data_IF_137622309131
#
_entry.id   IF_137622309131
#
_cell.length_a   1.000
_cell.length_b   1.000
_cell.length_c   1.000
_cell.angle_alpha   90.00
_cell.angle_beta   90.00
_cell.angle_gamma   90.00
#
_symmetry.space_group_name_H-M   'P 1'
#
loop_
_entity.id
_entity.type
_entity.pdbx_description
1 polymer ?
#
# COMPACT_ATOMS: atom_id res chain seq x y z
N UNK A 1 -0.39 -10.93 19.67
CA UNK A 1 -1.13 -9.93 18.93
C UNK A 1 -0.44 -8.66 19.99
N UNK A 2 -0.08 -7.88 19.64
CA UNK A 2 0.12 -6.63 20.82
C UNK A 2 -0.78 -5.23 20.42
N UNK A 3 -1.95 -4.97 20.78
CA UNK A 3 -2.43 -3.87 20.95
C UNK A 3 -1.52 -2.68 21.62
N UNK A 4 -1.52 -1.84 20.14
CA UNK A 4 -0.23 -0.58 20.51
C UNK A 4 -1.35 0.40 20.24
N UNK A 5 -1.30 2.32 20.36
CA UNK A 5 -1.57 3.07 20.12
C UNK A 5 -1.23 3.90 19.09
N UNK A 6 -1.51 3.55 18.08
CA UNK A 6 -0.40 4.09 17.46
C UNK A 6 -1.50 5.06 16.11
N UNK A 7 -0.78 5.60 15.40
CA UNK A 7 -1.10 6.61 14.04
C UNK A 7 -1.60 5.60 12.64
N UNK A 8 -2.80 5.76 12.24
CA UNK A 8 -3.17 4.60 10.92
C UNK A 8 -2.15 4.53 10.30
N UNK A 9 -1.44 5.08 9.35
CA UNK A 9 -0.37 5.13 8.17
C UNK A 9 0.71 4.35 9.07
N UNK A 10 1.56 4.60 10.00
CA UNK A 10 2.36 4.24 11.06
C UNK A 10 2.20 2.82 11.31
N UNK A 11 0.85 1.84 11.72
CA UNK A 11 0.22 0.70 11.70
C UNK A 11 0.63 0.30 11.01
N UNK A 12 -0.24 0.75 9.23
CA UNK A 12 -0.16 0.01 8.44
C UNK A 12 1.00 -0.20 7.81
N UNK A 13 2.38 0.72 8.25
CA UNK A 13 3.55 0.44 7.80
C UNK A 13 4.15 -0.49 8.40
N UNK A 14 4.10 -0.45 9.72
CA UNK A 14 4.34 -2.08 10.75
C UNK A 14 4.30 -2.66 10.23
N UNK A 15 2.73 -3.79 9.78
CA UNK A 15 1.98 -4.78 9.45
C UNK A 15 2.73 -5.10 7.83
N UNK A 16 2.85 -3.85 6.76
CA UNK A 16 3.46 -4.41 5.55
C UNK A 16 5.25 -4.98 5.84
N UNK A 17 5.76 -4.19 6.92
CA UNK A 17 7.42 -4.75 7.20
C UNK A 17 7.01 -6.13 7.95
N UNK A 18 6.28 -6.48 8.32
CA UNK A 18 6.02 -7.85 9.19
C UNK A 18 5.03 -8.80 7.96
N UNK A 19 5.01 -8.17 6.47
CA UNK A 19 4.70 -9.46 5.67
C UNK A 19 5.96 -9.55 4.60
N UNK A 20 6.90 -9.33 5.41
CA UNK A 20 8.51 -9.57 4.60
C UNK A 20 8.17 -9.65 3.15
N UNK A 21 8.25 -7.98 2.82
CA UNK A 21 8.47 -7.52 1.68
C UNK A 21 9.76 -7.09 1.43
N UNK A 22 10.07 -7.67 0.12
CA UNK A 22 11.69 -7.42 -0.61
C UNK A 22 11.86 -5.91 -1.41
N UNK A 23 10.58 -5.82 -2.33
CA UNK A 23 10.58 -4.20 -2.81
C UNK A 23 9.70 -3.48 -2.36
N UNK A 24 10.42 -2.23 -1.67
CA UNK A 24 8.92 -0.83 -1.26
C UNK A 24 9.79 -0.04 -2.33
N UNK A 25 8.92 0.74 -3.44
CA UNK A 25 9.16 1.89 -4.37
C UNK A 25 8.13 2.38 -4.24
N UNK A 26 8.41 3.95 -3.40
CA UNK A 26 7.54 4.88 -3.04
C UNK A 26 8.00 6.41 -3.56
N UNK A 27 7.39 6.98 -3.81
CA UNK A 27 7.22 8.85 -3.92
C UNK A 27 6.27 9.21 -2.64
N UNK A 28 6.62 9.85 -2.06
CA UNK A 28 5.86 10.83 -1.01
C UNK A 28 4.32 11.40 -1.51
N UNK A 29 3.08 11.22 -0.98
CA UNK A 29 2.69 12.08 -1.13
C UNK A 29 1.61 11.96 -0.12
N UNK A 30 0.81 13.00 0.44
CA UNK A 30 -0.42 13.07 1.16
C UNK A 30 -1.43 12.31 0.50
N UNK A 31 -2.15 11.72 1.54
CA UNK A 31 -2.19 11.24 2.74
C UNK A 31 -1.32 10.16 3.27
N UNK A 32 -0.59 9.59 2.47
CA UNK A 32 0.37 8.65 2.84
C UNK A 32 2.03 8.80 3.28
N UNK A 33 2.21 9.92 3.33
CA UNK A 33 3.50 10.09 3.58
C UNK A 33 4.23 9.80 5.38
N UNK A 34 3.63 9.47 6.20
CA UNK A 34 3.70 9.24 7.22
C UNK A 34 3.99 7.40 7.34
N UNK A 35 3.21 6.71 6.08
CA UNK A 35 3.43 5.35 5.99
C UNK A 35 4.64 5.21 5.00
N UNK A 36 4.90 6.31 3.68
CA UNK A 36 6.64 6.15 3.33
C UNK A 36 7.57 6.37 4.31
N UNK A 37 7.36 7.22 5.18
CA UNK A 37 8.41 7.32 6.37
C UNK A 37 8.35 6.41 6.94
N UNK A 38 7.46 5.38 7.56
CA UNK A 38 7.52 4.22 8.60
C UNK A 38 8.12 3.00 7.62
N UNK A 39 7.98 2.90 6.58
CA UNK A 39 9.06 2.16 5.15
C UNK A 39 10.17 2.33 5.53
N UNK A 40 10.84 3.70 5.25
CA UNK A 40 11.85 3.55 5.08
C UNK A 40 12.60 3.60 6.19
N UNK A 41 11.90 3.99 7.82
CA UNK A 41 12.24 3.53 8.66
C UNK A 41 12.71 1.86 9.24
N UNK A 42 11.63 1.19 8.48
CA UNK A 42 11.80 -0.48 8.74
C UNK A 42 12.68 -1.03 7.49
N UNK A 43 12.94 -0.23 6.64
CA UNK A 43 14.23 -0.43 5.76
C UNK A 43 15.68 -0.40 6.09
N UNK A 44 15.78 1.32 7.31
CA UNK A 44 17.29 1.60 7.71
C UNK A 44 16.88 0.63 9.10
N UNK A 45 16.50 -0.39 9.34
CA UNK A 45 16.24 -1.54 10.94
C UNK A 45 16.44 -2.96 10.33
N UNK A 46 16.54 -3.00 8.62
CA UNK A 46 16.23 -4.58 8.04
C UNK A 46 15.29 -5.07 8.18
N UNK A 47 14.26 -4.64 7.91
CA UNK A 47 12.72 -5.39 8.23
C UNK A 47 12.36 -5.26 6.95
N UNK A 48 12.74 -4.75 5.78
CA UNK A 48 12.08 -4.41 4.74
C UNK A 48 13.55 -4.49 3.85
N UNK A 49 14.10 -5.35 2.52
CA UNK A 49 15.08 -5.76 2.07
C UNK A 49 15.71 -5.11 0.87
N UNK A 50 14.61 -4.56 0.56
CA UNK A 50 14.77 -2.79 -0.03
C UNK A 50 13.83 -1.83 -0.29
N UNK A 51 14.40 -0.64 0.01
CA UNK A 51 13.55 0.54 0.13
C UNK A 51 13.97 1.50 -1.64
N UNK A 52 13.68 2.41 -2.18
CA UNK A 52 13.75 2.56 -3.23
C UNK A 52 12.91 3.93 -3.33
N UNK A 53 13.47 5.36 -3.36
CA UNK A 53 12.68 6.33 -3.41
C UNK A 53 12.97 7.01 -4.93
N UNK A 54 12.03 7.01 -5.28
CA UNK A 54 11.79 7.38 -6.49
C UNK A 54 11.57 9.05 -6.81
N UNK A 55 11.42 9.39 -8.39
CA UNK A 55 11.01 10.40 -8.32
C UNK A 55 9.65 11.07 -8.86
N UNK A 56 8.58 9.92 -8.78
CA UNK A 56 7.66 10.00 -9.06
C UNK A 56 7.18 9.00 -8.73
N UNK A 57 5.37 9.32 -9.01
CA UNK A 57 4.27 7.32 -8.60
C UNK A 57 4.49 6.56 -9.84
N UNK A 58 4.79 7.80 -11.23
CA UNK A 58 4.72 6.19 -12.56
C UNK A 58 6.27 5.76 -12.27
N UNK A 59 7.20 6.11 -11.88
CA UNK A 59 8.78 5.34 -11.81
C UNK A 59 8.19 4.38 -10.43
N UNK A 60 7.98 4.60 -9.18
CA UNK A 60 7.61 3.81 -8.23
C UNK A 60 6.79 2.69 -8.70
N UNK A 61 5.50 2.46 -9.72
CA UNK A 61 5.19 1.80 -10.02
C UNK A 61 5.52 0.59 -11.01
N UNK A 62 6.21 1.55 -11.78
CA UNK A 62 7.23 0.99 -13.02
C UNK A 62 8.79 0.11 -12.51
N UNK A 63 8.88 1.06 -11.71
CA UNK A 63 10.20 0.16 -10.83
C UNK A 63 9.21 -1.59 -10.65
N UNK A 64 8.27 -1.94 -9.36
CA UNK A 64 7.86 -2.81 -8.89
C UNK A 64 7.34 -3.52 -10.32
N UNK A 65 6.64 -3.23 -11.18
CA UNK A 65 6.31 -4.13 -12.45
C UNK A 65 7.80 -4.67 -12.21
N UNK A 66 8.79 -4.28 -12.29
CA UNK A 66 10.23 -4.95 -12.68
C UNK A 66 10.62 -5.75 -11.80
N UNK A 67 10.15 -5.53 -10.52
CA UNK A 67 10.31 -6.22 -9.39
C UNK A 67 9.87 -7.32 -9.14
N UNK A 68 8.46 -7.22 -9.41
CA UNK A 68 6.90 -8.31 -9.54
C UNK A 68 7.86 -9.39 -10.34
N UNK A 69 8.36 -9.39 -11.49
CA UNK A 69 8.15 -10.30 -12.99
C UNK A 69 9.80 -10.94 -12.59
N UNK A 70 10.60 -10.44 -11.25
CA UNK A 70 11.65 -10.96 -10.93
C UNK A 70 11.29 -11.77 -9.85
N UNK A 71 9.81 -11.92 -9.55
CA UNK A 71 9.81 -12.93 -8.18
C UNK A 71 9.45 -12.28 -6.68
N UNK A 72 9.98 -11.09 -6.63
CA UNK A 72 9.66 -10.10 -5.35
C UNK A 72 8.39 -10.18 -5.16
N UNK A 73 8.22 -9.73 -3.54
CA UNK A 73 7.29 -8.97 -2.86
C UNK A 73 7.12 -8.14 -2.86
N UNK A 74 6.50 -7.27 -4.18
CA UNK A 74 6.59 -5.83 -3.73
C UNK A 74 5.19 -5.16 -3.32
N UNK A 75 5.97 -3.62 -2.96
CA UNK A 75 4.87 -2.89 -2.27
C UNK A 75 4.76 -1.82 -2.70
N UNK A 76 4.18 -0.50 -2.74
CA UNK A 76 3.89 1.24 -2.82
C UNK A 76 2.47 1.33 -1.86
N UNK A 77 2.78 2.63 -1.86
CA UNK A 77 1.63 3.42 -1.85
C UNK A 77 1.51 5.11 -2.33
N UNK A 78 0.29 5.10 -2.42
CA UNK A 78 0.20 6.23 -2.64
C UNK A 78 -1.72 7.04 -2.87
N UNK A 79 -1.72 8.14 -3.52
CA UNK A 79 -3.43 8.83 -3.39
C UNK A 79 -3.45 9.80 -4.45
N UNK A 80 -4.90 10.14 -4.47
CA UNK A 80 -5.41 11.48 -5.41
C UNK A 80 -4.52 11.01 -6.97
N UNK A 81 -3.68 12.16 -7.27
CA UNK A 81 -3.37 12.52 -8.39
C UNK A 81 -2.13 11.82 -8.54
N UNK A 82 -1.06 11.04 -7.39
CA UNK A 82 -0.23 9.92 -7.78
C UNK A 82 -0.65 8.57 -8.17
N UNK A 83 -1.81 8.40 -7.54
CA UNK A 83 -2.71 7.09 -8.35
C UNK A 83 -2.59 7.23 -9.76
N UNK A 84 -3.44 8.34 -10.00
CA UNK A 84 -3.81 8.96 -11.49
C UNK A 84 -2.72 8.95 -12.59
N UNK A 85 -1.47 9.08 -11.78
CA UNK A 85 0.04 9.14 -12.69
C UNK A 85 0.42 7.93 -12.82
N UNK A 86 0.58 6.81 -11.93
CA UNK A 86 0.05 5.33 -12.48
C UNK A 86 -0.64 4.86 -13.40
N UNK A 87 -1.67 5.43 -13.56
CA UNK A 87 -2.98 4.87 -14.16
C UNK A 87 -2.41 3.97 -15.42
N UNK A 88 -1.58 4.55 -16.82
CA UNK A 88 -1.09 3.64 -17.67
C UNK A 88 -0.33 2.24 -16.95
N UNK A 89 0.25 2.26 -16.21
CA UNK A 89 1.25 1.49 -15.43
C UNK A 89 0.15 -0.13 -14.63
N UNK A 90 -0.46 0.70 -13.97
CA UNK A 90 -1.76 -0.11 -13.46
C UNK A 90 -2.28 -1.01 -14.58
N UNK A 91 -2.82 -1.07 -15.73
CA UNK A 91 -3.23 -2.16 -16.69
C UNK A 91 -2.30 -2.97 -17.21
N UNK A 92 -0.91 -2.41 -17.57
CA UNK A 92 0.19 -3.01 -17.42
C UNK A 92 0.69 -4.07 -16.81
N UNK A 93 0.85 -4.18 -15.52
CA UNK A 93 0.67 -4.71 -13.95
C UNK A 93 -0.15 -5.66 -14.20
N UNK A 94 -1.55 -5.32 -13.95
CA UNK A 94 -2.77 -6.40 -14.41
C UNK A 94 -2.75 -7.03 -15.57
N UNK A 95 -2.25 -6.82 -16.49
CA UNK A 95 -2.37 -7.75 -17.93
C UNK A 95 -1.20 -8.88 -17.84
N UNK A 96 -0.48 -8.20 -17.33
CA UNK A 96 1.25 -9.26 -17.04
C UNK A 96 1.17 -9.77 -15.94
N UNK A 97 -0.15 -10.17 -14.97
CA UNK A 97 -0.56 -10.65 -14.04
C UNK A 97 0.36 -11.12 -13.09
N UNK A 98 1.07 -9.55 -12.43
CA UNK A 98 1.96 -9.45 -11.35
C UNK A 98 1.37 -9.46 -9.97
N UNK A 99 1.95 -10.20 -9.23
CA UNK A 99 1.30 -9.85 -7.52
C UNK A 99 2.38 -8.48 -7.30
N UNK A 100 1.27 -7.27 -7.01
CA UNK A 100 2.06 -6.16 -6.44
C UNK A 100 1.00 -6.11 -5.61
N UNK A 101 1.26 -5.31 -4.41
CA UNK A 101 0.26 -4.47 -3.12
C UNK A 101 0.42 -3.46 -3.54
N UNK A 102 -0.60 -2.58 -3.42
CA UNK A 102 -0.86 -1.02 -3.12
C UNK A 102 -1.63 -0.41 -1.86
N UNK A 103 -1.24 0.08 -1.05
CA UNK A 103 -2.13 1.07 -0.07
C UNK A 103 -2.18 2.61 -0.48
N UNK A 104 -3.50 2.95 -0.79
CA UNK A 104 -4.34 4.08 -1.48
C UNK A 104 -4.86 4.71 -0.14
N UNK A 105 -4.33 5.95 -0.04
CA UNK A 105 -4.85 6.78 1.01
C UNK A 105 -5.86 7.81 0.17
N UNK A 106 -6.98 7.79 -0.03
CA UNK A 106 -7.79 8.06 -0.82
C UNK A 106 -8.10 9.17 -0.23
N UNK A 107 -8.34 10.56 -1.62
CA UNK A 107 -8.89 11.70 -1.64
C UNK A 107 -8.72 11.73 -3.08
N UNK A 108 -10.19 13.46 -3.25
CA UNK A 108 -10.18 14.16 -4.10
C UNK A 108 -8.76 14.29 -4.97
N UNK A 109 -9.11 14.25 -6.37
CA UNK A 109 -8.49 14.31 -7.26
C UNK A 109 -9.03 16.26 -7.58
N UNK A 110 -7.72 16.38 -7.71
CA UNK A 110 -7.79 18.34 -7.84
C UNK A 110 -8.55 18.35 -9.57
N UNK A 111 -8.88 19.52 -9.76
CA UNK A 111 -9.88 20.52 -8.89
C UNK A 111 -11.17 20.28 -8.34
N UNK A 112 -11.49 20.57 -6.88
CA UNK A 112 -10.86 21.09 -5.91
C UNK A 112 -9.82 20.10 -5.45
N UNK A 113 -8.80 20.46 -5.05
CA UNK A 113 -7.92 19.56 -4.11
C UNK A 113 -8.53 19.26 -2.62
N UNK A 114 -8.70 18.03 -2.07
CA UNK A 114 -9.26 18.09 -0.92
C UNK A 114 -8.77 16.60 -0.32
N UNK A 115 -7.85 17.03 0.65
CA UNK A 115 -7.10 15.72 1.35
C UNK A 115 -7.56 14.72 2.47
N UNK A 116 -9.07 15.30 2.58
CA UNK A 116 -9.74 14.01 3.45
C UNK A 116 -10.23 13.23 3.02
N UNK A 117 -11.51 12.45 3.06
CA UNK A 117 -12.19 10.81 2.42
C UNK A 117 -12.62 11.62 1.24
N UNK A 118 -12.00 10.95 0.23
CA UNK A 118 -13.03 10.95 -0.92
C UNK A 118 -12.71 9.46 -2.06
N UNK A 119 -13.24 8.87 -2.32
CA UNK A 119 -12.76 7.39 -3.02
C UNK A 119 -12.68 7.96 -5.08
N UNK A 120 -12.98 9.12 -5.13
CA UNK A 120 -12.62 9.52 -6.51
C UNK A 120 -11.31 8.98 -7.54
N UNK A 121 -10.29 9.00 -6.36
CA UNK A 121 -8.56 8.31 -6.95
C UNK A 121 -9.18 7.11 -7.27
N UNK A 122 -9.06 5.91 -6.73
CA UNK A 122 -9.40 4.60 -6.58
C UNK A 122 -10.68 4.07 -7.37
N UNK A 123 -12.03 4.54 -7.69
CA UNK A 123 -12.96 4.29 -7.92
C UNK A 123 -12.11 4.52 -9.55
N UNK A 124 -11.52 5.82 -9.71
CA UNK A 124 -11.24 5.87 -11.23
C UNK A 124 -10.36 4.96 -11.94
N UNK A 125 -10.05 3.86 -11.18
CA UNK A 125 -8.99 2.76 -11.58
C UNK A 125 -9.67 1.25 -11.34
N UNK A 126 -10.80 1.66 -11.33
CA UNK A 126 -12.01 0.36 -11.63
C UNK A 126 -11.90 -0.56 -12.82
N UNK A 127 -11.97 0.20 -13.91
CA UNK A 127 -11.16 -0.59 -15.03
C UNK A 127 -9.80 -1.61 -15.16
N UNK A 128 -9.21 -1.16 -14.25
CA UNK A 128 -7.33 -1.18 -14.42
C UNK A 128 -6.95 -2.58 -13.83
N UNK A 129 -7.81 -3.36 -13.61
CA UNK A 129 -7.91 -4.80 -13.57
C UNK A 129 -7.07 -4.81 -11.88
N UNK A 130 -7.11 -4.09 -11.27
CA UNK A 130 -6.90 -4.15 -9.75
C UNK A 130 -7.80 -4.78 -8.79
N UNK A 131 -7.74 -5.77 -7.84
CA UNK A 131 -8.45 -5.88 -6.80
C UNK A 131 -8.39 -4.61 -6.06
N UNK A 132 -9.82 -4.37 -5.62
CA UNK A 132 -9.88 -3.30 -4.40
C UNK A 132 -10.66 -3.47 -3.06
N UNK A 133 -9.93 -3.24 -2.17
CA UNK A 133 -10.84 -3.36 -1.03
C UNK A 133 -10.52 -2.31 -0.37
N UNK A 134 -11.98 -1.76 0.20
CA UNK A 134 -12.35 -0.64 0.91
C UNK A 134 -12.14 -0.90 2.44
N UNK A 135 -11.32 -0.08 3.30
CA UNK A 135 -11.06 -0.50 4.81
C UNK A 135 -12.05 0.53 5.59
N UNK A 136 -12.92 0.58 6.17
CA UNK A 136 -14.07 1.41 6.85
C UNK A 136 -13.05 1.44 8.46
N UNK A 137 -12.00 1.03 8.85
CA UNK A 137 -10.67 1.66 9.85
C UNK A 137 -9.74 1.09 9.68
N UNK A 138 -8.63 1.58 10.58
CA UNK A 138 -7.65 1.45 10.82
C UNK A 138 -7.48 0.01 10.98
N UNK A 139 -8.04 -0.79 12.09
CA UNK A 139 -8.05 -1.92 12.28
C UNK A 139 -8.11 -3.13 11.29
N UNK A 140 -8.99 -2.65 10.30
CA UNK A 140 -9.14 -3.20 8.89
C UNK A 140 -8.19 -3.27 7.79
N UNK A 141 -7.93 -2.38 7.52
CA UNK A 141 -6.83 -1.98 7.16
C UNK A 141 -5.31 -2.79 7.15
N UNK A 142 -4.96 -2.78 8.45
CA UNK A 142 -4.17 -3.65 9.01
C UNK A 142 -4.20 -5.33 8.64
N UNK A 143 -5.43 -5.31 9.19
CA UNK A 143 -6.15 -6.99 8.97
C UNK A 143 -5.98 -7.29 7.42
N UNK A 144 -6.49 -6.43 6.85
CA UNK A 144 -6.27 -6.55 4.84
C UNK A 144 -5.32 -6.48 4.08
N UNK A 145 -4.43 -5.95 4.68
CA UNK A 145 -2.64 -5.84 3.95
C UNK A 145 -2.56 -7.28 3.88
N UNK A 146 -1.86 -7.97 4.99
CA UNK A 146 -1.33 -9.38 4.46
C UNK A 146 -2.46 -10.67 4.33
N UNK A 147 -3.78 -9.99 3.93
CA UNK A 147 -4.63 -10.58 3.26
C UNK A 147 -4.41 -10.06 1.61
N UNK A 148 -4.41 -9.06 1.41
CA UNK A 148 -3.88 -8.54 0.02
C UNK A 148 -2.43 -8.90 -1.05
N UNK A 149 -2.05 -9.61 -0.08
CA UNK A 149 -0.46 -10.36 -0.29
C UNK A 149 -0.86 -11.74 -0.54
N UNK A 150 -1.71 -11.83 0.43
CA UNK A 150 -2.13 -14.01 -0.24
C UNK A 150 -3.08 -13.92 -1.14
N UNK A 151 -4.23 -12.96 -1.88
CA UNK A 151 -4.80 -12.72 -2.68
C UNK A 151 -4.35 -12.37 -3.68
N UNK A 152 -3.42 -11.46 -3.63
CA UNK A 152 -2.24 -11.35 -4.88
C UNK A 152 -1.84 -12.24 -5.75
N UNK A 153 -0.98 -13.45 -4.48
CA UNK A 153 0.34 -14.31 -4.94
C UNK A 153 -0.79 -15.38 -5.38
N UNK A 154 -2.25 -15.45 -4.77
CA UNK A 154 -2.80 -16.84 -4.99
C UNK A 154 -3.55 -16.49 -6.43
N UNK A 155 -3.99 -15.37 -7.11
CA UNK A 155 -4.63 -15.54 -8.05
C UNK A 155 -3.82 -14.48 -8.99
N UNK A 156 -2.26 -14.56 -8.82
CA UNK A 156 -1.54 -13.57 -10.25
C UNK A 156 -2.52 -11.89 -10.07
N UNK A 157 -2.45 -11.48 -9.49
CA UNK A 157 -3.96 -9.73 -9.69
C UNK A 157 -2.77 -9.22 -8.67
N UNK A 158 -2.90 -7.81 -9.16
CA UNK A 158 -2.31 -6.69 -7.77
C UNK A 158 -3.00 -6.20 -7.32
N UNK A 159 -3.46 -6.02 -6.12
CA UNK A 159 -4.38 -5.70 -4.88
C UNK A 159 -4.08 -4.23 -4.39
N UNK A 160 -5.13 -3.39 -4.12
CA UNK A 160 -4.85 -2.13 -3.80
C UNK A 160 -6.24 -2.32 -2.27
N UNK A 161 -5.23 -1.60 -1.43
CA UNK A 161 -5.70 -1.45 0.12
C UNK A 161 -6.36 -0.39 0.27
N UNK A 162 -7.59 -0.17 -0.11
CA UNK A 162 -7.92 1.67 0.11
C UNK A 162 -8.31 1.87 1.74
N UNK A 163 -7.73 3.16 1.97
CA UNK A 163 -7.80 3.94 3.07
C UNK A 163 -8.39 5.03 3.43
N UNK A 164 -9.32 5.88 3.84
CA UNK A 164 -9.77 7.22 3.90
C UNK A 164 -8.79 7.66 3.98
N UNK A 165 -8.53 8.84 3.43
CA UNK A 165 -7.21 9.70 3.37
C UNK A 165 -7.44 10.98 4.60
N UNK A 166 -6.60 11.36 5.36
CA UNK A 166 -6.23 11.93 6.37
C UNK A 166 -7.22 11.43 7.72
N UNK A 167 -8.51 11.08 7.71
CA UNK A 167 -9.26 10.60 8.36
C UNK A 167 -8.64 9.12 9.12
N UNK A 168 -8.45 8.13 8.61
CA UNK A 168 -7.74 6.83 8.41
C UNK A 168 -5.95 7.00 8.70
N UNK A 169 -5.90 7.70 7.97
CA UNK A 169 -4.47 7.76 7.90
C UNK A 169 -3.64 8.29 9.01
N UNK A 170 -4.34 9.51 9.68
CA UNK A 170 -4.22 10.27 10.53
C UNK A 170 -4.20 10.47 11.56
N UNK A 171 -5.39 9.40 12.05
CA UNK A 171 -5.95 9.02 13.41
C UNK A 171 -5.12 8.57 14.27
N UNK A 172 -4.70 8.28 15.65
CA UNK A 172 -4.51 7.59 16.48
C UNK A 172 -4.95 7.25 17.30
N UNK A 173 -5.51 5.73 17.06
CA UNK A 173 -6.28 5.06 18.11
C UNK A 173 -5.10 3.23 18.20
N UNK A 174 -6.45 2.47 18.94
CA UNK A 174 -5.76 0.87 19.54
C UNK A 174 -5.80 0.40 18.93
N UNK A 175 -5.24 -0.02 18.04
CA UNK A 175 -4.78 -0.75 16.68
C UNK A 175 -3.79 -3.00 17.55
N UNK A 176 -4.67 -3.65 16.77
CA UNK A 176 -4.05 -4.82 17.03
C UNK A 176 -3.16 -5.31 16.10
N UNK A 177 -2.03 -5.02 16.10
CA UNK A 177 -1.19 -5.39 14.62
C UNK A 177 -0.63 -6.73 14.99
N UNK A 178 -0.64 -7.53 14.29
CA UNK A 178 -0.28 -8.97 13.67
C UNK A 178 1.30 -9.11 13.88
N UNK A 179 1.69 -9.97 14.75
CA UNK A 179 3.51 -10.17 14.74
C UNK A 179 3.48 -10.94 13.51
N UNK A 180 5.37 -10.58 13.54
CA UNK A 180 5.61 -11.58 11.83
C UNK A 180 5.83 -12.82 12.10
N UNK A 181 5.60 -13.44 12.96
CA UNK A 181 5.44 -14.58 13.11
C UNK A 181 4.15 -15.35 12.88
N UNK A 182 3.37 -14.97 13.46
CA UNK A 182 2.08 -14.76 12.77
C UNK A 182 1.24 -14.45 11.65
N UNK A 183 2.28 -13.70 10.39
CA UNK A 183 1.80 -13.11 9.39
C UNK A 183 2.36 -14.46 8.62
N UNK A 184 3.78 -15.08 9.14
CA UNK A 184 4.49 -16.07 8.24
C UNK A 184 4.09 -17.28 8.02
N UNK A 185 2.99 -17.50 8.96
CA UNK A 185 2.13 -18.58 9.46
C UNK A 185 1.02 -18.44 8.00
N UNK A 186 0.50 -17.34 8.15
CA UNK A 186 -0.47 -17.33 7.05
C UNK A 186 0.02 -16.89 5.64
N UNK A 187 1.40 -16.26 4.80
CA UNK A 187 1.87 -16.03 4.23
C UNK A 187 3.18 -16.58 4.03
N UNK A 188 3.47 -17.92 3.42
CA UNK A 188 4.52 -18.64 3.82
C UNK A 188 5.44 -18.05 2.54
#
# INVERSE_FOLDING_TARGET
>A
MAIVTKEGAKAIGDVVANCSVDVCACYPITPTTHLTEQLSKHYSNGKIAQFIAVESEFAAISALVGASAAGARAFTTTGGQGLLLMHEVLFSAAGMRLPIVMVVGNRAVSSPLNIWNDEQDSISQRDSGWIQIYCKSNQEAVDSVPQAFFISEKTFLPVMVCVDGHFLTHAVEQIDIPEKEMVAKFLP
#
